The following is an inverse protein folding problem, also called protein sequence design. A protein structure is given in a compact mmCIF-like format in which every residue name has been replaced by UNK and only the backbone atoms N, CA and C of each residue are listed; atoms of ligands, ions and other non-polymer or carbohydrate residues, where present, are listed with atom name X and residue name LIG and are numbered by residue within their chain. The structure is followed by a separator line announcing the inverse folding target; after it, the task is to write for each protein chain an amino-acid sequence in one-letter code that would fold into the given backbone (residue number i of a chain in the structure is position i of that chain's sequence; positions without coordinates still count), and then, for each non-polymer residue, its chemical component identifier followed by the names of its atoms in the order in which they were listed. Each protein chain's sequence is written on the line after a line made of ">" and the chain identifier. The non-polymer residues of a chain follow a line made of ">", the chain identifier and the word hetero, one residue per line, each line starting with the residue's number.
data_IF_441923217889
#
_entry.id   IF_441923217889
#
_cell.length_a   1.000
_cell.length_b   1.000
_cell.length_c   1.000
_cell.angle_alpha   90.00
_cell.angle_beta   90.00
_cell.angle_gamma   90.00
#
_symmetry.space_group_name_H-M   'P 1'
#
loop_
_entity.id
_entity.type
_entity.pdbx_description
1 polymer ?
#
# COMPACT_ATOMS: atom_id res chain seq x y z
N UNK A 1 -4.21 -2.83 20.51
CA UNK A 1 -4.22 -1.59 19.38
C UNK A 1 -4.32 -0.15 19.80
N UNK A 2 -3.83 0.49 19.46
CA UNK A 2 -4.08 2.13 20.50
C UNK A 2 -4.97 2.71 18.92
N UNK A 3 -6.33 2.52 19.22
CA UNK A 3 -7.23 3.04 18.42
C UNK A 3 -7.45 4.57 18.97
N UNK A 4 -7.54 5.19 17.61
CA UNK A 4 -8.23 7.27 17.65
C UNK A 4 -9.72 7.20 17.00
N UNK A 5 -10.36 8.09 17.74
CA UNK A 5 -11.22 9.02 17.23
C UNK A 5 -10.42 9.80 16.11
N UNK A 6 -10.59 9.81 14.52
CA UNK A 6 -10.25 10.85 13.63
C UNK A 6 -11.57 11.86 13.27
N UNK A 7 -11.72 12.94 13.23
CA UNK A 7 -12.13 13.48 12.29
C UNK A 7 -12.32 14.24 10.86
N UNK A 8 -12.84 13.49 9.95
CA UNK A 8 -13.06 12.81 8.76
C UNK A 8 -14.01 14.23 8.04
N UNK A 9 -13.82 14.90 7.07
CA UNK A 9 -14.92 15.83 6.15
C UNK A 9 -15.52 14.81 5.21
N UNK A 10 -15.95 14.64 4.39
CA UNK A 10 -16.20 14.26 2.93
C UNK A 10 -15.89 14.94 2.38
N UNK A 11 -14.49 14.38 1.24
CA UNK A 11 -14.11 15.22 -0.12
C UNK A 11 -15.13 15.91 -0.84
N UNK A 12 -16.08 15.18 -1.09
CA UNK A 12 -17.11 14.91 -2.27
C UNK A 12 -18.95 15.93 -1.59
N UNK A 13 -18.70 16.34 -0.48
CA UNK A 13 -20.18 16.78 0.30
C UNK A 13 -20.13 17.62 1.37
N UNK A 14 -18.78 17.61 2.04
CA UNK A 14 -18.19 18.30 3.16
C UNK A 14 -18.84 18.18 4.59
N UNK A 15 -19.58 16.71 4.19
CA UNK A 15 -19.90 15.88 5.54
C UNK A 15 -19.10 15.81 6.52
N UNK A 16 -19.08 16.30 8.00
CA UNK A 16 -18.62 16.17 8.88
C UNK A 16 -18.36 14.65 9.67
N UNK A 17 -17.40 14.34 10.16
CA UNK A 17 -17.82 12.88 11.28
C UNK A 17 -16.58 12.39 11.80
N UNK A 18 -16.74 11.95 12.67
CA UNK A 18 -15.97 11.19 13.71
C UNK A 18 -15.58 9.77 13.13
N UNK A 19 -14.52 8.83 13.14
CA UNK A 19 -14.40 7.76 13.32
C UNK A 19 -13.00 6.55 13.73
N UNK A 20 -13.55 5.60 14.23
CA UNK A 20 -12.85 4.99 15.10
C UNK A 20 -11.59 4.07 14.64
N UNK A 21 -10.45 4.61 14.27
CA UNK A 21 -9.29 3.22 13.60
C UNK A 21 -8.60 3.03 14.49
N UNK A 22 -7.79 2.17 14.00
CA UNK A 22 -6.35 1.79 14.62
C UNK A 22 -5.28 2.19 13.79
N UNK A 23 -4.20 3.19 14.77
CA UNK A 23 -3.14 3.71 14.01
C UNK A 23 -2.21 2.68 13.49
N UNK A 24 -2.00 1.15 14.33
CA UNK A 24 -1.06 0.62 13.94
C UNK A 24 -1.19 -0.83 13.78
N UNK A 25 -0.83 -1.69 12.97
CA UNK A 25 -1.36 -2.77 12.59
C UNK A 25 0.39 -4.02 12.26
N UNK A 26 -0.15 -4.69 13.27
CA UNK A 26 1.30 -5.41 13.48
C UNK A 26 0.85 -6.88 12.42
N UNK A 27 1.67 -7.01 10.89
CA UNK A 27 1.17 -7.96 10.43
C UNK A 27 0.37 -9.72 11.08
N UNK A 28 1.12 -10.37 12.10
CA UNK A 28 0.98 -11.62 12.67
C UNK A 28 0.02 -11.43 13.31
N UNK A 29 -0.65 -10.42 13.95
CA UNK A 29 -1.90 -10.12 14.79
C UNK A 29 -3.05 -9.68 14.51
N UNK A 30 -3.30 -9.36 13.40
CA UNK A 30 -4.41 -8.73 12.47
C UNK A 30 -4.35 -9.34 11.07
N UNK A 31 -4.98 -10.28 10.86
CA UNK A 31 -5.36 -11.36 9.52
C UNK A 31 -6.51 -10.30 8.85
N UNK A 32 -7.35 -9.77 9.40
CA UNK A 32 -7.80 -8.87 8.50
C UNK A 32 -7.27 -7.61 8.36
N UNK A 33 -7.17 -7.46 8.71
CA UNK A 33 -6.30 -5.82 8.17
C UNK A 33 -5.09 -6.22 6.76
N UNK A 34 -4.40 -7.05 7.66
CA UNK A 34 -3.59 -7.52 6.31
C UNK A 34 -4.71 -8.01 5.01
N UNK A 35 -5.76 -8.81 5.10
CA UNK A 35 -6.54 -8.61 3.56
C UNK A 35 -7.32 -7.62 3.23
N UNK A 36 -7.63 -6.89 4.09
CA UNK A 36 -8.30 -5.61 3.62
C UNK A 36 -7.03 -4.52 3.10
N UNK A 37 -5.92 -4.59 3.58
CA UNK A 37 -4.71 -4.02 2.93
C UNK A 37 -4.69 -4.55 1.88
N UNK A 38 -4.33 -5.89 1.54
CA UNK A 38 -4.00 -6.56 -0.11
C UNK A 38 -5.23 -6.41 -1.26
N UNK A 39 -6.69 -6.02 -0.76
CA UNK A 39 -7.60 -5.87 -1.06
C UNK A 39 -7.82 -4.30 -1.44
N UNK A 40 -7.61 -3.42 -1.02
CA UNK A 40 -7.25 -1.84 -1.30
C UNK A 40 -8.61 -1.57 -0.13
N UNK A 41 -9.52 -2.27 0.24
CA UNK A 41 -10.88 -1.81 0.98
C UNK A 41 -10.62 -0.88 2.77
N UNK A 42 -8.80 -1.12 3.05
CA UNK A 42 -8.55 -1.14 4.71
C UNK A 42 -8.75 0.46 4.87
N UNK A 43 -8.55 1.55 4.04
CA UNK A 43 -9.03 3.16 3.88
C UNK A 43 -9.96 3.31 3.38
N UNK A 44 -10.82 2.65 2.84
CA UNK A 44 -11.94 2.79 2.22
C UNK A 44 -13.22 3.30 3.23
N UNK A 45 -14.15 4.10 2.50
CA UNK A 45 -15.12 5.05 3.70
C UNK A 45 -16.14 4.87 2.54
N UNK A 46 -17.10 5.06 2.57
CA UNK A 46 -18.41 5.61 1.92
C UNK A 46 -19.11 6.32 2.75
N UNK A 47 -19.09 7.55 2.40
CA UNK A 47 -19.80 8.49 2.80
C UNK A 47 -21.27 8.34 3.28
N UNK A 48 -21.96 8.47 4.42
CA UNK A 48 -23.29 7.92 4.75
C UNK A 48 -24.61 9.23 4.22
N UNK A 49 -24.30 10.61 3.77
CA UNK A 49 -24.67 11.61 3.34
C UNK A 49 -24.83 11.66 1.84
N UNK A 50 -23.73 11.22 1.07
CA UNK A 50 -24.09 11.60 -0.18
C UNK A 50 -23.36 9.97 -0.52
N UNK A 51 -22.76 8.91 -0.19
CA UNK A 51 -22.49 7.89 -0.72
C UNK A 51 -21.37 7.80 -1.57
N UNK A 52 -20.63 8.34 -2.08
CA UNK A 52 -19.47 8.56 -2.45
C UNK A 52 -18.63 7.57 -1.55
N UNK A 53 -18.14 7.49 -2.31
CA UNK A 53 -16.84 6.26 -1.50
C UNK A 53 -15.14 6.98 -2.29
N UNK A 54 -14.66 7.32 -0.58
CA UNK A 54 -13.06 8.20 -0.61
C UNK A 54 -12.32 7.34 0.46
N UNK A 55 -11.04 7.75 0.14
CA UNK A 55 -10.13 6.97 0.84
C UNK A 55 -9.88 7.96 2.34
N UNK A 56 -9.81 7.26 3.33
CA UNK A 56 -9.50 7.89 4.76
C UNK A 56 -8.40 8.17 4.90
N UNK A 57 -7.42 8.97 5.10
CA UNK A 57 -6.10 9.54 5.36
C UNK A 57 -5.87 9.94 6.62
N UNK A 58 -5.16 9.29 7.40
CA UNK A 58 -4.74 9.30 8.71
C UNK A 58 -3.53 8.37 8.71
N UNK A 59 -2.48 9.15 9.53
CA UNK A 59 -1.26 8.75 10.23
C UNK A 59 -1.37 7.49 10.98
N UNK A 60 -0.79 6.26 9.66
CA UNK A 60 -0.64 4.58 10.22
C UNK A 60 -0.15 3.85 10.08
N UNK A 61 0.72 3.05 10.70
CA UNK A 61 1.61 2.64 10.68
C UNK A 61 1.58 0.90 10.38
N UNK A 62 2.15 0.41 9.25
CA UNK A 62 2.19 -1.39 9.20
C UNK A 62 3.62 -1.45 9.36
N UNK A 63 3.25 -2.94 10.04
CA UNK A 63 5.17 -3.38 10.60
C UNK A 63 4.82 -5.02 10.47
N UNK A 64 6.05 -5.31 9.55
CA UNK A 64 5.91 -6.95 9.33
C UNK A 64 7.62 -6.96 9.87
N UNK A 65 7.54 -7.86 10.68
CA UNK A 65 9.03 -8.02 11.75
C UNK A 65 9.48 -9.33 10.82
N UNK A 66 8.48 -10.10 10.36
CA UNK A 66 9.23 -11.33 9.97
C UNK A 66 9.85 -11.17 8.64
N UNK A 67 8.84 -10.29 7.92
CA UNK A 67 9.61 -9.39 6.77
C UNK A 67 10.86 -8.25 6.52
N UNK A 68 10.81 -7.76 8.20
CA UNK A 68 12.09 -6.73 8.55
C UNK A 68 11.27 -5.48 7.62
N UNK A 69 9.93 -4.99 7.77
CA UNK A 69 9.82 -3.47 6.84
C UNK A 69 8.27 -2.96 7.67
N UNK A 70 8.40 -2.03 7.92
CA UNK A 70 7.06 -0.86 8.06
C UNK A 70 7.39 0.07 6.99
N UNK A 71 5.55 -0.44 6.74
CA UNK A 71 4.92 1.35 5.80
C UNK A 71 4.24 2.79 7.37
N UNK A 72 4.80 3.82 6.59
CA UNK A 72 4.39 5.06 7.59
C UNK A 72 3.23 5.40 6.06
N UNK A 73 2.35 5.94 6.72
CA UNK A 73 1.43 6.93 5.90
C UNK A 73 1.59 8.03 6.95
N UNK A 74 1.82 8.95 6.23
CA UNK A 74 2.47 10.06 7.14
C UNK A 74 2.91 11.59 6.43
N UNK A 75 2.20 12.01 6.57
CA UNK A 75 2.22 13.73 6.09
C UNK A 75 3.37 14.43 6.18
N UNK A 76 4.49 13.57 7.14
CA UNK A 76 5.75 13.96 7.35
C UNK A 76 6.94 13.74 6.47
N UNK A 77 7.45 14.62 6.12
CA UNK A 77 9.08 13.90 5.20
C UNK A 77 9.76 13.45 6.14
N UNK A 78 10.03 13.11 7.13
CA UNK A 78 11.15 12.43 7.66
C UNK A 78 10.66 11.99 9.16
N UNK A 79 10.54 11.12 9.47
CA UNK A 79 10.41 10.45 10.92
C UNK A 79 11.82 10.28 11.69
N UNK A 80 12.10 10.82 12.54
CA UNK A 80 13.16 10.37 13.60
C UNK A 80 12.63 8.88 14.33
N UNK A 81 14.20 8.27 14.80
CA UNK A 81 14.04 7.26 15.57
C UNK A 81 12.96 5.64 15.06
N UNK A 82 13.46 5.87 13.51
CA UNK A 82 13.20 4.28 13.11
C UNK A 82 14.38 3.79 13.50
N UNK A 83 14.15 2.10 13.58
CA UNK A 83 14.74 0.99 13.67
C UNK A 83 15.58 0.67 12.25
N UNK A 84 17.61 0.94 12.78
CA UNK A 84 18.19 0.71 11.36
C UNK A 84 17.65 -0.83 10.82
N UNK A 85 17.87 -1.96 11.80
CA UNK A 85 17.71 -3.12 10.88
C UNK A 85 15.71 -3.67 10.06
N UNK A 86 15.61 -2.56 10.44
CA UNK A 86 14.18 -2.75 9.60
C UNK A 86 13.83 -1.68 7.97
N UNK A 87 13.69 -2.18 7.13
CA UNK A 87 13.15 -1.04 6.09
C UNK A 87 12.20 -0.69 6.21
N UNK A 88 12.14 1.26 6.12
CA UNK A 88 10.79 1.72 6.50
C UNK A 88 10.66 2.64 4.75
N UNK A 89 9.43 2.94 4.78
CA UNK A 89 9.02 3.37 3.93
C UNK A 89 7.74 4.07 4.13
N UNK A 90 7.97 5.89 3.64
CA UNK A 90 7.24 6.90 4.09
C UNK A 90 6.24 6.96 3.01
N UNK A 91 4.67 6.40 2.77
CA UNK A 91 4.05 6.97 2.28
C UNK A 91 3.48 8.28 2.42
N UNK A 92 2.74 9.27 1.45
CA UNK A 92 2.52 10.30 1.89
C UNK A 92 0.91 10.43 1.03
N UNK A 93 0.40 8.89 0.17
CA UNK A 93 -0.78 9.21 -0.03
C UNK A 93 -1.52 7.41 0.17
N UNK A 94 -2.35 7.41 0.67
CA UNK A 94 -2.97 5.87 0.49
C UNK A 94 -2.81 5.07 -0.61
N UNK A 95 -3.10 5.58 -1.65
CA UNK A 95 -2.56 5.36 -2.84
C UNK A 95 -0.72 4.63 -2.88
N UNK A 96 0.05 5.15 -2.49
CA UNK A 96 1.26 5.01 -2.60
C UNK A 96 1.81 3.97 -1.11
N UNK A 97 0.93 4.02 -0.26
CA UNK A 97 0.76 3.11 0.64
C UNK A 97 0.73 1.48 0.37
N UNK A 98 -0.45 1.15 -0.09
CA UNK A 98 -1.04 -0.14 -0.70
C UNK A 98 -0.31 -0.32 -2.12
N UNK A 99 0.12 0.36 -2.43
CA UNK A 99 1.41 0.42 -4.00
C UNK A 99 2.20 -1.02 -2.85
N UNK A 100 3.23 0.02 -1.80
CA UNK A 100 4.02 -0.10 -1.24
C UNK A 100 3.71 -1.60 -0.20
N UNK A 101 2.76 -1.78 -0.14
CA UNK A 101 2.28 -3.14 0.83
C UNK A 101 2.25 -4.17 -0.10
N UNK A 102 1.86 -3.54 -1.04
CA UNK A 102 1.72 -5.23 -2.26
C UNK A 102 3.02 -5.53 -2.91
N UNK A 103 4.07 -4.82 -2.92
CA UNK A 103 5.44 -4.89 -3.31
C UNK A 103 6.16 -5.37 -1.97
N UNK A 104 6.15 -4.70 -0.88
CA UNK A 104 7.12 -5.43 0.05
C UNK A 104 6.04 -6.68 0.88
N UNK A 105 4.76 -7.02 0.83
CA UNK A 105 4.32 -8.24 1.69
C UNK A 105 4.82 -9.00 0.33
N UNK A 106 5.18 -9.14 -0.44
CA UNK A 106 5.43 -10.21 -2.20
C UNK A 106 6.91 -10.37 -1.86
N UNK A 107 7.75 -9.27 -1.42
CA UNK A 107 9.19 -9.64 -0.71
C UNK A 107 9.89 -8.98 -1.96
N UNK A 108 9.22 -8.19 -3.10
CA UNK A 108 9.48 -7.72 -4.36
C UNK A 108 10.22 -6.73 -4.28
N UNK A 109 11.51 -6.36 -5.45
CA UNK A 109 11.99 -5.14 -5.53
C UNK A 109 11.74 -3.91 -5.87
N UNK A 110 11.21 -3.11 -5.34
CA UNK A 110 10.12 -1.90 -5.47
C UNK A 110 10.68 -1.02 -6.67
N UNK A 111 12.40 -1.25 -6.97
CA UNK A 111 12.46 -0.60 -8.22
C UNK A 111 12.31 -1.25 -9.76
N UNK A 112 12.35 -2.05 -9.37
CA UNK A 112 11.70 -3.32 -10.71
C UNK A 112 10.21 -2.79 -10.77
N UNK A 113 9.58 -3.60 -9.80
CA UNK A 113 8.28 -3.14 -10.02
C UNK A 113 7.90 -1.73 -10.33
N UNK A 114 8.44 -0.54 -9.79
CA UNK A 114 7.44 1.04 -10.56
C UNK A 114 8.42 0.96 -12.13
N UNK A 115 9.45 0.70 -12.20
CA UNK A 115 10.07 1.05 -13.20
C UNK A 115 9.17 -0.04 -14.52
N UNK A 116 8.78 -1.40 -14.59
CA UNK A 116 7.59 -1.79 -15.25
C UNK A 116 6.76 -1.13 -15.50
N UNK A 117 6.00 -0.66 -14.09
CA UNK A 117 4.50 -0.05 -13.82
C UNK A 117 4.85 1.04 -14.94
N UNK A 118 5.77 2.18 -14.68
CA UNK A 118 5.79 3.40 -15.35
C UNK A 118 6.18 2.61 -16.99
N UNK A 119 7.17 2.30 -17.23
CA UNK A 119 6.93 1.77 -18.71
C UNK A 119 5.82 1.60 -19.57
N UNK A 120 4.92 0.55 -18.91
CA UNK A 120 3.23 0.48 -18.92
C UNK A 120 2.60 1.17 -18.69
N UNK A 121 2.59 2.01 -17.84
CA UNK A 121 1.56 3.31 -18.20
C UNK A 121 1.81 4.64 -19.28
N UNK A 122 3.48 4.94 -19.56
CA UNK A 122 3.58 5.39 -20.76
C UNK A 122 3.36 4.55 -22.16
N UNK A 123 3.51 3.58 -21.99
CA UNK A 123 2.87 2.56 -23.47
C UNK A 123 1.19 2.57 -23.53
N UNK A 124 0.35 2.72 -22.08
CA UNK A 124 -1.34 3.00 -22.34
C UNK A 124 -1.87 3.83 -22.04
N UNK A 125 -1.03 5.24 -21.90
CA UNK A 125 -1.27 6.58 -21.55
C UNK A 125 -2.30 6.88 -20.70
N UNK A 126 -1.93 5.65 -19.32
CA UNK A 126 -2.60 5.78 -18.52
C UNK A 126 -2.38 4.88 -17.15
N UNK A 127 -2.85 5.61 -15.52
CA UNK A 127 -2.45 4.99 -14.90
C UNK A 127 -2.92 3.69 -14.54
N UNK A 128 -2.06 2.79 -14.06
CA UNK A 128 -2.63 1.13 -13.75
C UNK A 128 -2.12 0.67 -12.25
N UNK A 129 -3.09 0.02 -11.84
CA UNK A 129 -2.86 -0.61 -10.32
C UNK A 129 -1.84 -1.97 -10.50
N UNK A 130 -0.67 -1.84 -9.77
CA UNK A 130 -0.11 -2.99 -9.40
C UNK A 130 -0.78 -4.25 -8.78
N UNK A 131 -1.18 -5.55 -8.93
CA UNK A 131 -1.84 -6.25 -8.26
C UNK A 131 -0.98 -7.46 -7.46
N UNK A 132 -0.09 -8.27 -8.02
CA UNK A 132 0.62 -9.35 -7.56
C UNK A 132 1.57 -10.08 -8.85
N UNK A 133 2.76 -10.71 -8.12
CA UNK A 133 3.54 -11.22 -8.70
C UNK A 133 3.43 -12.74 -9.33
N UNK A 134 3.03 -12.97 -10.35
CA UNK A 134 3.18 -14.75 -10.67
C UNK A 134 4.31 -15.10 -11.16
N UNK A 135 5.39 -16.23 -9.61
CA UNK A 135 6.01 -16.87 -9.88
C UNK A 135 6.18 -17.67 -11.24
N UNK A 136 4.85 -18.62 -11.34
CA UNK A 136 5.07 -19.51 -12.27
C UNK A 136 5.09 -18.72 -13.47
N UNK A 137 4.65 -18.11 -13.85
CA UNK A 137 4.48 -17.68 -15.19
C UNK A 137 5.36 -16.41 -15.54
N UNK A 138 6.22 -15.77 -14.15
CA UNK A 138 7.39 -14.91 -14.59
C UNK A 138 6.83 -13.35 -14.97
N UNK A 139 5.58 -13.14 -14.71
CA UNK A 139 5.06 -11.61 -14.72
C UNK A 139 4.58 -11.07 -13.64
N UNK A 140 4.39 -9.83 -13.79
CA UNK A 140 4.55 -8.47 -13.19
C UNK A 140 2.59 -8.78 -13.49
N UNK A 141 1.30 -8.49 -12.56
CA UNK A 141 0.27 -8.72 -12.63
C UNK A 141 -0.26 -6.80 -12.59
N UNK A 142 -0.45 -6.35 -13.53
CA UNK A 142 -1.18 -4.47 -13.36
C UNK A 142 -2.61 -4.80 -13.99
N UNK A 143 -3.50 -4.88 -13.16
CA UNK A 143 -5.02 -4.98 -13.41
C UNK A 143 -4.90 -6.14 -14.30
N UNK A 144 -5.56 -5.98 -15.30
CA UNK A 144 -5.83 -6.90 -16.36
C UNK A 144 -4.49 -7.02 -16.99
N UNK A 145 -3.34 -6.68 -17.12
CA UNK A 145 -2.26 -6.68 -18.17
C UNK A 145 -1.43 -7.55 -17.50
N UNK A 146 -0.54 -8.88 -17.87
CA UNK A 146 0.60 -9.45 -17.63
C UNK A 146 2.09 -8.72 -18.32
N UNK A 147 2.86 -8.35 -17.15
CA UNK A 147 3.77 -7.76 -17.85
C UNK A 147 5.43 -9.02 -17.29
N UNK A 148 5.57 -9.76 -18.78
CA UNK A 148 6.79 -11.16 -18.70
C UNK A 148 8.16 -10.25 -18.03
N UNK A 149 8.67 -10.72 -17.00
CA UNK A 149 9.96 -10.58 -16.77
C UNK A 149 10.78 -11.37 -17.81
N UNK A 150 12.16 -10.96 -17.95
CA UNK A 150 13.74 -11.50 -18.25
C UNK A 150 14.09 -12.25 -17.73
N UNK A 151 15.24 -13.40 -17.64
CA UNK A 151 15.70 -14.24 -16.88
C UNK A 151 15.92 -13.62 -15.80
N UNK A 152 16.98 -12.82 -16.77
CA UNK A 152 17.30 -11.58 -15.38
C UNK A 152 16.63 -10.93 -14.10
N UNK A 153 15.50 -10.47 -14.73
CA UNK A 153 14.97 -9.89 -14.16
C UNK A 153 14.35 -10.83 -12.60
N UNK A 154 14.00 -11.91 -13.66
CA UNK A 154 13.37 -13.27 -12.23
C UNK A 154 14.28 -12.84 -11.24
N UNK A 155 15.74 -13.29 -11.55
CA UNK A 155 16.68 -13.11 -10.10
C UNK A 155 16.91 -12.29 -9.51
N UNK A 156 16.39 -10.94 -9.89
CA UNK A 156 16.23 -9.57 -9.01
C UNK A 156 15.10 -9.65 -8.39
N UNK A 157 13.93 -9.85 -9.07
CA UNK A 157 12.81 -9.53 -8.34
C UNK A 157 12.65 -9.29 -7.18
N UNK A 158 13.05 -10.48 -6.18
CA UNK A 158 13.25 -10.87 -4.90
C UNK A 158 14.21 -10.40 -4.12
N UNK A 159 13.61 -9.70 -2.91
CA UNK A 159 14.24 -9.16 -2.26
C UNK A 159 15.48 -9.73 -0.81
N UNK A 160 14.79 -11.44 -1.07
CA UNK A 160 14.89 -12.21 0.63
C UNK A 160 16.64 -12.81 -0.32
#
# INVERSE_FOLDING_TARGET
>A
MKERMIPVTCPHCGHVFEIKRDMVVIAQMDSVARSRLDDGSYFMHQCQNCKSMFYLYYPFLYRDPKKKFNLVLTEQKNIDNLCEDEQVVLCHSVSQFLLAFKIYDQCLNPKMVLVKKKQLEKKLNRCVKFDYYDMKNHCLWFEDIAVSLTEKECKEILIL
#
